data_IF_570677384537
#
_entry.id   IF_570677384537
#
_cell.length_a   1.000
_cell.length_b   1.000
_cell.length_c   1.000
_cell.angle_alpha   90.00
_cell.angle_beta   90.00
_cell.angle_gamma   90.00
#
_symmetry.space_group_name_H-M   'P 1'
#
loop_
_entity.id
_entity.type
_entity.pdbx_description
1 polymer ?
#
# COMPACT_ATOMS: atom_id res chain seq x y z
N UNK A 1 -19.37 -11.54 -25.21
CA UNK A 1 -18.44 -9.96 -25.20
C UNK A 1 -17.10 -10.32 -24.81
N UNK A 2 -16.50 -10.13 -25.26
CA UNK A 2 -14.83 -10.36 -25.40
C UNK A 2 -14.07 -9.20 -23.93
N UNK A 3 -13.34 -9.44 -23.21
CA UNK A 3 -12.99 -8.47 -22.30
C UNK A 3 -12.10 -7.46 -22.94
N UNK A 4 -12.43 -6.06 -22.95
CA UNK A 4 -11.24 -5.44 -23.74
C UNK A 4 -9.77 -5.59 -23.16
N UNK A 5 -9.39 -5.58 -24.60
CA UNK A 5 -7.54 -6.13 -24.52
C UNK A 5 -7.12 -4.72 -24.31
N UNK A 6 -6.56 -4.73 -22.70
CA UNK A 6 -5.63 -3.42 -22.20
C UNK A 6 -4.21 -3.16 -22.98
N UNK A 7 -4.11 -4.05 -24.17
CA UNK A 7 -2.77 -3.92 -24.56
C UNK A 7 -2.66 -2.42 -25.41
N UNK A 8 -3.97 -2.31 -25.78
CA UNK A 8 -4.12 -0.93 -27.03
C UNK A 8 -4.05 0.26 -26.81
N UNK A 9 -3.99 0.96 -25.69
CA UNK A 9 -4.10 2.15 -24.98
C UNK A 9 -2.53 2.64 -24.17
N UNK A 10 -1.24 1.85 -25.05
CA UNK A 10 -0.42 2.16 -25.06
C UNK A 10 0.32 3.53 -26.05
N UNK A 11 -0.85 4.06 -26.87
CA UNK A 11 -0.38 5.37 -27.82
C UNK A 11 -1.18 6.60 -27.55
N UNK A 12 -0.95 6.79 -26.38
CA UNK A 12 -1.27 8.46 -25.99
C UNK A 12 -0.26 9.26 -25.59
N UNK A 13 0.66 9.61 -26.68
CA UNK A 13 1.86 10.31 -26.39
C UNK A 13 1.96 11.65 -25.66
N UNK A 14 1.26 11.97 -24.50
CA UNK A 14 1.49 13.20 -23.60
C UNK A 14 2.56 14.56 -24.03
N UNK A 15 2.35 15.73 -24.57
CA UNK A 15 3.42 16.37 -24.79
C UNK A 15 4.42 16.12 -23.26
N UNK A 16 5.62 16.30 -23.61
CA UNK A 16 7.01 16.55 -22.79
C UNK A 16 7.13 18.04 -22.03
N UNK A 17 7.05 17.79 -20.91
CA UNK A 17 6.68 19.13 -19.88
C UNK A 17 8.20 18.69 -19.45
N UNK A 18 8.72 19.42 -19.51
CA UNK A 18 10.12 19.30 -18.88
C UNK A 18 10.13 19.52 -17.28
N UNK A 19 10.28 18.22 -16.49
CA UNK A 19 10.03 18.36 -15.14
C UNK A 19 11.30 18.90 -14.62
N UNK A 20 11.78 20.34 -14.05
CA UNK A 20 12.29 20.75 -13.03
C UNK A 20 12.66 19.77 -11.93
N UNK A 21 13.54 19.83 -11.46
CA UNK A 21 14.13 18.35 -10.49
C UNK A 21 13.06 18.69 -9.14
N UNK A 22 12.19 18.26 -8.97
CA UNK A 22 11.77 18.01 -7.76
C UNK A 22 12.36 16.83 -7.19
N UNK A 23 13.36 17.26 -5.79
CA UNK A 23 13.77 15.98 -5.07
C UNK A 23 12.89 15.36 -4.39
N UNK A 24 12.58 14.28 -4.73
CA UNK A 24 11.76 13.01 -3.95
C UNK A 24 11.92 13.00 -2.74
N UNK A 25 11.55 13.46 -1.64
CA UNK A 25 11.74 12.95 -0.78
C UNK A 25 11.44 11.76 -0.33
N UNK A 26 12.88 10.66 -0.37
CA UNK A 26 12.27 9.43 0.00
C UNK A 26 12.13 9.25 1.04
N UNK A 27 10.28 8.71 1.43
CA UNK A 27 10.04 8.43 2.56
C UNK A 27 11.23 7.47 3.84
N UNK A 28 11.30 8.36 4.92
CA UNK A 28 12.19 7.23 5.65
C UNK A 28 11.53 5.57 5.91
N UNK A 29 12.98 4.96 5.79
CA UNK A 29 12.96 3.09 6.09
C UNK A 29 12.16 3.22 7.62
N UNK A 30 11.69 2.42 7.92
CA UNK A 30 11.11 1.97 9.42
C UNK A 30 11.42 0.78 9.49
N UNK A 31 12.39 0.44 10.22
CA UNK A 31 13.08 -0.58 10.67
C UNK A 31 12.26 -1.22 11.65
N UNK A 32 11.95 -0.78 12.79
CA UNK A 32 10.44 -1.30 14.01
C UNK A 32 9.51 -0.31 13.79
N UNK A 33 8.26 -0.92 13.19
CA UNK A 33 7.54 0.07 12.58
C UNK A 33 6.62 -0.46 13.77
N UNK A 34 5.58 0.56 14.32
CA UNK A 34 4.48 0.79 15.83
C UNK A 34 3.40 1.01 15.03
N UNK A 35 2.08 1.08 15.65
CA UNK A 35 1.03 1.57 15.37
C UNK A 35 1.01 2.60 14.83
N UNK A 36 1.65 3.76 15.42
CA UNK A 36 1.86 5.52 15.21
C UNK A 36 2.10 5.19 13.72
N UNK A 37 3.19 4.35 12.99
CA UNK A 37 3.23 4.69 11.97
C UNK A 37 2.07 4.34 10.66
N UNK A 38 1.79 3.59 10.88
CA UNK A 38 0.24 2.81 10.01
C UNK A 38 -0.39 3.74 10.07
N UNK A 39 -1.11 5.00 11.40
CA UNK A 39 -1.78 5.86 11.22
C UNK A 39 -1.35 7.06 10.39
N UNK A 40 -0.17 7.18 10.45
CA UNK A 40 1.01 9.05 9.74
C UNK A 40 0.71 8.10 8.65
N UNK A 41 0.90 7.34 7.69
CA UNK A 41 1.28 6.81 6.22
C UNK A 41 -0.28 6.68 6.13
N UNK A 42 -1.07 6.06 6.87
CA UNK A 42 -2.51 6.07 6.00
C UNK A 42 -2.72 7.41 6.07
N UNK A 43 -2.62 8.40 6.92
CA UNK A 43 -3.27 10.11 6.64
C UNK A 43 -2.55 10.27 5.49
N UNK A 44 -1.56 10.23 4.98
CA UNK A 44 -0.82 10.87 4.01
C UNK A 44 -1.03 10.54 2.94
N UNK A 45 -1.50 8.97 2.53
CA UNK A 45 -2.23 8.59 1.78
C UNK A 45 -3.55 8.75 1.72
N UNK A 46 -4.11 9.15 2.26
CA UNK A 46 -6.06 9.73 2.38
C UNK A 46 -5.75 11.22 1.88
N UNK A 47 -4.85 12.00 1.85
CA UNK A 47 -3.94 12.94 1.74
C UNK A 47 -4.81 14.02 2.41
N UNK A 48 -4.53 13.61 3.56
CA UNK A 48 -4.86 14.35 5.20
C UNK A 48 -3.98 14.53 5.91
N UNK A 49 -2.66 14.51 5.71
CA UNK A 49 -1.25 15.34 6.24
C UNK A 49 -1.68 16.64 6.30
N UNK A 50 -1.87 17.20 7.92
CA UNK A 50 -1.68 18.17 8.11
C UNK A 50 -3.22 18.74 8.70
N UNK A 51 -4.18 17.69 8.71
CA UNK A 51 -5.75 17.70 9.12
C UNK A 51 -5.58 17.55 10.53
N UNK A 52 -6.34 18.24 11.30
CA UNK A 52 -6.24 17.83 13.12
C UNK A 52 -6.57 16.30 13.31
N UNK A 53 -5.73 16.17 14.36
CA UNK A 53 -6.06 14.54 14.19
C UNK A 53 -7.19 14.19 14.98
N UNK A 54 -8.84 13.67 14.48
CA UNK A 54 -9.92 13.32 15.56
C UNK A 54 -9.67 12.57 16.72
N UNK A 55 -10.58 11.88 17.06
CA UNK A 55 -10.80 11.17 18.18
C UNK A 55 -9.82 9.87 18.24
N UNK A 56 -9.47 8.77 18.86
CA UNK A 56 -8.71 7.59 18.51
C UNK A 56 -9.45 6.64 17.64
N UNK A 57 -11.19 6.49 18.20
CA UNK A 57 -11.64 5.57 17.62
C UNK A 57 -11.92 6.62 16.21
N UNK A 58 -12.39 7.93 15.66
CA UNK A 58 -12.50 8.04 14.52
C UNK A 58 -11.41 7.81 12.98
N UNK A 59 -10.15 7.82 13.90
CA UNK A 59 -8.72 7.52 13.16
C UNK A 59 -9.07 6.13 13.05
N UNK A 60 -9.26 5.27 13.65
CA UNK A 60 -8.99 3.65 13.26
C UNK A 60 -10.47 3.59 12.84
N UNK A 61 -11.75 4.32 12.71
CA UNK A 61 -12.82 3.93 11.54
C UNK A 61 -12.60 3.82 10.65
N UNK A 62 -11.85 5.35 9.88
CA UNK A 62 -11.04 5.94 8.85
C UNK A 62 -10.05 4.94 8.54
N UNK A 63 -9.23 4.65 9.17
CA UNK A 63 -8.29 3.77 8.79
C UNK A 63 -8.78 2.51 7.81
N UNK A 64 -9.85 1.69 8.87
CA UNK A 64 -10.46 0.15 8.41
C UNK A 64 -11.16 0.76 7.11
N UNK A 65 -11.93 1.38 7.18
CA UNK A 65 -12.75 2.24 5.97
C UNK A 65 -11.99 2.00 4.67
N UNK A 66 -10.53 2.80 4.94
CA UNK A 66 -9.90 2.71 3.50
C UNK A 66 -8.79 1.43 3.14
N UNK A 67 -8.52 0.92 4.53
CA UNK A 67 -7.38 -0.51 4.52
C UNK A 67 -8.07 -1.58 4.53
N UNK A 68 -9.41 -1.88 4.98
CA UNK A 68 -9.86 -3.11 5.11
C UNK A 68 -9.66 -3.85 6.35
N UNK A 69 -8.90 -3.11 7.16
CA UNK A 69 -8.28 -3.44 8.96
C UNK A 69 -8.02 -2.47 9.21
N UNK A 70 -7.60 -2.72 10.88
CA UNK A 70 -7.15 -1.87 12.01
C UNK A 70 -5.36 -1.50 11.65
N UNK A 71 -5.18 -0.68 12.42
CA UNK A 71 -3.08 -0.55 12.30
C UNK A 71 -2.94 -1.26 13.48
N UNK A 72 -3.60 -2.17 13.83
CA UNK A 72 -2.89 -3.18 15.18
C UNK A 72 -2.67 -4.10 14.09
N UNK A 73 -3.99 -4.63 13.27
CA UNK A 73 -3.89 -5.90 12.78
C UNK A 73 -2.99 -5.68 11.11
N UNK A 74 -2.57 -4.23 11.06
CA UNK A 74 -1.36 -3.93 10.04
C UNK A 74 -0.30 -4.91 10.67
N UNK A 75 -0.31 -3.84 11.68
CA UNK A 75 1.56 -4.27 12.33
C UNK A 75 1.37 -5.73 12.47
N UNK A 76 0.47 -6.59 13.33
CA UNK A 76 0.15 -8.06 13.28
C UNK A 76 0.89 -8.76 11.63
N UNK A 77 -0.13 -8.39 11.08
CA UNK A 77 0.00 -8.78 9.67
C UNK A 77 1.53 -8.69 8.93
N UNK A 78 2.01 -7.32 9.40
CA UNK A 78 3.64 -6.98 8.99
C UNK A 78 4.79 -8.02 9.87
N UNK A 79 4.46 -8.16 11.16
CA UNK A 79 5.45 -8.82 11.56
C UNK A 79 4.93 -10.42 11.49
N UNK A 80 3.90 -11.09 11.13
CA UNK A 80 3.96 -12.37 10.92
C UNK A 80 4.61 -12.61 9.24
N UNK A 81 4.44 -11.64 8.05
CA UNK A 81 5.33 -11.44 7.31
C UNK A 81 6.67 -11.28 7.38
N UNK A 82 7.58 -10.64 7.86
CA UNK A 82 9.08 -10.54 8.69
C UNK A 82 9.03 -11.82 9.53
N UNK A 83 8.54 -12.26 10.05
CA UNK A 83 9.25 -13.85 10.67
C UNK A 83 8.78 -14.79 10.40
N UNK A 84 8.18 -14.98 9.41
CA UNK A 84 8.19 -16.41 8.12
C UNK A 84 8.80 -15.79 6.99
N UNK A 85 9.94 -15.06 6.82
CA UNK A 85 10.78 -14.56 5.43
C UNK A 85 9.97 -14.53 4.67
N UNK A 86 8.49 -13.76 4.14
CA UNK A 86 7.54 -13.77 3.75
C UNK A 86 8.04 -12.39 2.99
N UNK A 87 8.71 -11.25 3.00
CA UNK A 87 8.79 -10.05 2.43
C UNK A 87 9.39 -9.77 1.98
N UNK A 88 8.22 -9.55 0.61
CA UNK A 88 9.55 -9.54 -1.15
C UNK A 88 10.62 -7.99 -0.46
N UNK A 89 11.55 -8.35 -1.50
CA UNK A 89 12.94 -7.50 -1.13
C UNK A 89 12.69 -6.18 -1.02
N UNK A 90 13.42 -5.05 -0.43
CA UNK A 90 13.40 -4.07 0.02
C UNK A 90 11.72 -3.22 -0.28
N UNK A 91 10.94 -4.27 0.33
CA UNK A 91 9.40 -3.86 0.67
C UNK A 91 9.55 -2.59 2.21
N UNK A 92 8.85 -1.98 1.83
CA UNK A 92 8.55 -0.91 3.46
C UNK A 92 6.84 -1.25 3.56
N UNK A 93 6.03 -0.60 4.90
CA UNK A 93 5.09 -0.85 5.36
C UNK A 93 4.18 0.20 4.78
N UNK A 94 4.51 0.90 4.26
CA UNK A 94 3.70 1.65 3.35
C UNK A 94 3.37 0.97 1.97
N UNK A 95 3.63 -0.41 1.23
CA UNK A 95 3.78 -0.87 0.48
C UNK A 95 2.76 -2.15 1.12
N UNK A 96 2.45 -2.30 1.91
CA UNK A 96 1.69 -3.21 2.61
C UNK A 96 0.64 -2.37 2.39
N UNK A 97 0.33 -1.17 3.00
CA UNK A 97 -0.88 -0.41 2.82
C UNK A 97 -1.18 0.02 1.71
N UNK A 98 -0.43 -0.12 0.57
CA UNK A 98 -1.24 -0.24 -1.02
C UNK A 98 -1.77 -1.34 -1.35
N UNK A 99 -1.29 -1.87 -1.35
CA UNK A 99 -1.89 -4.08 -1.33
C UNK A 99 -2.98 -3.87 -0.68
N UNK A 100 -3.15 -3.36 1.09
CA UNK A 100 -4.30 -3.59 1.49
C UNK A 100 -5.83 -2.93 1.09
N UNK A 101 -5.12 -1.39 0.55
CA UNK A 101 -5.97 -0.46 -0.35
C UNK A 101 -6.29 -1.13 -1.65
N UNK A 102 -5.32 -1.71 -2.45
CA UNK A 102 -6.05 -2.15 -3.67
C UNK A 102 -6.65 -3.03 -3.64
N UNK A 103 -7.05 -3.94 -3.06
CA UNK A 103 -7.72 -5.39 -2.71
C UNK A 103 -8.91 -4.48 -2.08
N UNK A 104 -8.84 -3.28 -1.37
CA UNK A 104 -10.39 -3.56 -0.78
C UNK A 104 -11.02 -2.12 -1.60
N UNK A 105 -10.22 -2.08 -2.02
CA UNK A 105 -11.12 -0.99 -3.06
C UNK A 105 -11.27 -1.12 -4.95
N UNK A 106 -10.31 -2.27 -4.98
CA UNK A 106 -10.28 -2.79 -6.23
C UNK A 106 -10.25 -1.09 -7.34
N UNK A 107 -9.15 -0.22 -7.53
CA UNK A 107 -9.12 0.85 -8.13
C UNK A 107 -8.80 0.93 -9.27
N UNK A 108 -9.11 1.79 -9.94
CA UNK A 108 -8.16 1.55 -11.17
C UNK A 108 -6.85 2.01 -11.26
N UNK A 109 -5.72 2.17 -12.44
CA UNK A 109 -4.69 2.03 -12.40
C UNK A 109 -4.52 3.14 -11.25
N UNK A 110 -5.14 4.79 -12.49
CA UNK A 110 -5.03 6.40 -12.16
C UNK A 110 -5.29 6.39 -10.63
N UNK A 111 -6.45 5.98 -9.89
CA UNK A 111 -6.82 6.38 -8.53
C UNK A 111 -5.57 5.04 -7.64
N UNK A 112 -5.05 4.14 -8.47
CA UNK A 112 -4.02 3.42 -7.62
C UNK A 112 -2.97 4.39 -7.10
N UNK A 113 -2.26 4.73 -8.65
CA UNK A 113 -1.18 5.37 -8.29
C UNK A 113 -1.40 6.68 -7.82
N UNK A 114 -2.45 7.50 -7.89
CA UNK A 114 -2.57 8.73 -7.36
C UNK A 114 -1.87 8.52 -5.77
N UNK A 115 -2.99 7.45 -5.07
CA UNK A 115 -3.19 7.26 -3.70
C UNK A 115 -2.12 6.80 -3.09
N UNK A 116 -1.16 6.20 -3.69
CA UNK A 116 -0.12 5.55 -3.44
C UNK A 116 1.08 6.90 -3.36
N UNK A 117 1.15 7.60 -4.22
CA UNK A 117 1.61 8.56 -4.23
C UNK A 117 1.59 9.34 -3.16
N UNK A 118 0.24 9.90 -2.34
CA UNK A 118 -0.02 10.24 -0.88
C UNK A 118 0.09 11.95 -1.73
N UNK A 119 0.66 12.40 -0.32
CA UNK A 119 0.65 13.74 -0.65
C UNK A 119 1.81 14.30 -1.87
N UNK A 120 3.17 13.72 -1.74
CA UNK A 120 4.05 13.63 -2.72
C UNK A 120 3.40 13.26 -4.59
N UNK A 121 2.65 13.63 -4.79
CA UNK A 121 1.67 13.23 -5.98
C UNK A 121 2.00 11.58 -6.82
N UNK A 122 0.81 11.20 -7.74
CA UNK A 122 0.87 9.87 -8.32
C UNK A 122 2.41 9.31 -8.76
N UNK A 123 2.24 7.91 -7.98
CA UNK A 123 3.56 7.31 -8.98
C UNK A 123 3.47 6.37 -9.99
N UNK A 124 4.85 6.08 -10.29
CA UNK A 124 4.52 5.31 -12.10
C UNK A 124 3.83 3.88 -11.52
N UNK A 125 2.97 3.77 -12.88
CA UNK A 125 2.21 2.38 -12.75
C UNK A 125 3.12 0.73 -12.50
N UNK A 126 4.46 1.05 -13.38
CA UNK A 126 5.56 -0.14 -12.88
C UNK A 126 5.60 -0.15 -11.82
N UNK A 127 6.30 1.59 -11.39
CA UNK A 127 6.25 1.23 -9.25
C UNK A 127 5.05 0.72 -8.45
N UNK A 128 4.07 0.64 -8.49
CA UNK A 128 3.14 0.69 -8.48
C UNK A 128 2.92 -1.33 -8.24
N UNK A 129 2.70 -1.97 -9.24
CA UNK A 129 2.71 -2.97 -10.20
C UNK A 129 4.04 -3.83 -9.02
N UNK A 130 5.48 -3.12 -9.21
CA UNK A 130 6.49 -3.56 -8.88
C UNK A 130 6.31 -4.25 -7.04
N UNK A 131 5.90 -3.33 -6.24
CA UNK A 131 5.34 -3.63 -5.02
C UNK A 131 4.41 -4.18 -4.58
N UNK A 132 3.01 -4.04 -5.41
CA UNK A 132 1.72 -4.28 -4.47
C UNK A 132 1.89 -5.79 -5.40
N UNK A 133 1.87 -6.47 -6.31
CA UNK A 133 1.67 -7.87 -6.47
C UNK A 133 2.38 -8.73 -5.89
N UNK A 134 3.89 -8.43 -5.53
CA UNK A 134 4.78 -9.12 -4.34
C UNK A 134 4.09 -9.34 -3.17
N UNK A 135 3.70 -7.91 -2.55
CA UNK A 135 3.26 -7.98 -1.29
C UNK A 135 1.49 -8.90 -1.20
N UNK A 136 0.74 -8.78 -2.53
CA UNK A 136 -0.24 -9.62 -2.37
C UNK A 136 -0.12 -11.05 -2.42
N UNK A 137 1.03 -11.46 -3.27
CA UNK A 137 0.77 -12.70 -3.18
C UNK A 137 2.03 -13.61 -1.62
N UNK A 138 2.92 -12.17 -1.01
CA UNK A 138 3.09 -12.61 0.32
C UNK A 138 2.14 -12.97 1.39
N UNK A 139 1.21 -12.32 1.17
CA UNK A 139 0.02 -12.34 2.06
C UNK A 139 -0.70 -13.52 1.88
N UNK A 140 -1.26 -13.49 0.68
CA UNK A 140 -2.17 -15.31 0.30
C UNK A 140 -1.04 -16.11 0.86
N UNK A 141 -0.15 -15.78 0.05
CA UNK A 141 0.97 -17.29 1.18
C UNK A 141 0.51 -17.73 2.34
N UNK A 142 1.25 -16.42 3.29
CA UNK A 142 1.08 -16.55 4.60
C UNK A 142 -0.29 -17.55 5.51
N UNK A 143 -0.84 -17.75 4.11
CA UNK A 143 -2.39 -18.51 4.63
C UNK A 143 -1.73 -20.05 5.28
N UNK A 144 -0.62 -20.00 4.29
CA UNK A 144 -0.45 -21.74 4.21
C UNK A 144 0.49 -22.58 5.70
N UNK A 145 1.29 -21.17 5.99
CA UNK A 145 2.23 -20.63 7.20
C UNK A 145 1.32 -20.88 8.65
N UNK A 146 -0.10 -20.05 8.18
CA UNK A 146 -0.50 -19.83 9.65
C UNK A 146 -1.45 -21.55 10.00
N UNK A 147 -1.86 -21.76 8.88
CA UNK A 147 -2.75 -22.78 8.74
C UNK A 147 -1.97 -24.50 9.53
N UNK A 148 -0.42 -24.17 8.89
CA UNK A 148 0.24 -25.14 8.94
C UNK A 148 0.56 -25.29 10.41
N UNK A 149 0.72 -24.06 10.91
CA UNK A 149 0.89 -24.07 12.19
C UNK A 149 -0.14 -24.49 13.33
N UNK A 150 -1.21 -24.27 12.94
CA UNK A 150 -2.81 -24.47 14.24
C UNK A 150 -3.13 -25.72 13.93
N UNK A 151 -2.05 -27.05 12.87
CA UNK A 151 -2.99 -28.23 12.79
C UNK A 151 -1.57 -29.26 13.07
N UNK A 152 -0.35 -28.47 13.35
CA UNK A 152 0.64 -29.81 13.57
C UNK A 152 1.29 -29.02 15.17
N UNK A 153 1.17 -28.18 15.59
CA UNK A 153 1.10 -27.99 16.94
C UNK A 153 0.62 -28.97 17.77
#
# INVERSE_FOLDING_TARGET
MDPPDWRDQAAYEAPHQTRQGETSTKRARVDKPVIADFYTLGRDLQNRSGHRIGSELSEDLRFRSYFGCSAEVMLLLWQMLNSFGCLPHKTQIVHLLWSCFFMKVYPSQNVACSTAGGSSGAIDPKTLRKYVWPMIRAVSDLEQYVVSKCYFD
#
